data_IF_247218289649
#
_entry.id   IF_247218289649
#
_cell.length_a   1.000
_cell.length_b   1.000
_cell.length_c   1.000
_cell.angle_alpha   90.00
_cell.angle_beta   90.00
_cell.angle_gamma   90.00
#
_symmetry.space_group_name_H-M   'P 1'
#
loop_
_entity.id
_entity.type
_entity.pdbx_description
1 polymer ?
#
# COMPACT_ATOMS: atom_id res chain seq x y z
N UNK A 1 4.55 18.54 -8.43
CA UNK A 1 3.87 17.55 -9.29
C UNK A 1 4.72 18.46 -10.87
N UNK A 2 4.63 17.00 -11.28
CA UNK A 2 5.02 17.87 -12.48
C UNK A 2 4.34 16.87 -14.06
N UNK A 3 4.30 17.20 -15.09
CA UNK A 3 3.43 16.76 -16.28
C UNK A 3 4.68 15.77 -17.16
N UNK A 4 4.40 15.13 -18.19
CA UNK A 4 5.17 14.87 -19.03
C UNK A 4 5.28 14.74 -20.31
N UNK A 5 5.98 14.76 -21.36
CA UNK A 5 5.86 14.70 -22.88
C UNK A 5 6.15 13.20 -23.09
N UNK A 6 5.22 12.91 -24.28
CA UNK A 6 5.04 11.56 -25.01
C UNK A 6 6.27 11.75 -26.35
N UNK A 7 6.25 10.57 -26.53
CA UNK A 7 7.43 10.25 -27.86
C UNK A 7 6.63 10.77 -29.12
N UNK A 8 5.17 11.00 -29.17
CA UNK A 8 4.88 12.03 -30.45
C UNK A 8 4.79 13.49 -30.05
N UNK A 9 5.25 13.58 -29.10
CA UNK A 9 5.10 15.56 -28.84
C UNK A 9 3.92 15.58 -27.92
N UNK A 10 2.73 15.25 -27.84
CA UNK A 10 2.17 15.82 -26.82
C UNK A 10 2.61 15.82 -25.20
N UNK A 11 2.29 17.05 -24.55
CA UNK A 11 2.46 17.54 -23.26
C UNK A 11 1.40 17.31 -22.69
N UNK A 12 1.55 16.69 -21.44
CA UNK A 12 0.31 16.26 -20.19
C UNK A 12 0.83 17.01 -19.39
N UNK A 13 0.22 17.56 -18.95
CA UNK A 13 0.01 18.52 -17.38
C UNK A 13 0.00 17.69 -16.07
N UNK A 14 0.11 17.80 -15.14
CA UNK A 14 -0.01 17.29 -14.15
C UNK A 14 -0.97 16.45 -13.43
N UNK A 15 -2.41 17.09 -13.51
CA UNK A 15 -3.48 17.02 -13.83
C UNK A 15 -3.68 15.73 -14.25
N UNK A 16 -3.49 15.85 -16.01
CA UNK A 16 -3.67 14.63 -16.36
C UNK A 16 -2.80 13.51 -16.51
N UNK A 17 -1.12 13.69 -15.94
CA UNK A 17 -0.18 12.37 -16.04
C UNK A 17 -1.21 12.14 -14.53
N UNK A 18 -1.91 12.58 -13.90
CA UNK A 18 -2.84 11.92 -12.63
C UNK A 18 -3.63 10.85 -12.86
N UNK A 19 -4.05 10.39 -14.07
CA UNK A 19 -4.97 9.91 -14.49
C UNK A 19 -4.16 8.23 -14.58
N UNK A 20 -3.06 8.29 -14.91
CA UNK A 20 -1.87 7.43 -14.85
C UNK A 20 -1.88 6.41 -14.02
N UNK A 21 -0.97 7.63 -12.87
CA UNK A 21 -0.56 6.51 -11.68
C UNK A 21 -2.01 6.51 -10.72
N UNK A 22 -2.86 7.12 -10.85
CA UNK A 22 -4.36 6.84 -10.39
C UNK A 22 -4.72 5.17 -10.76
N UNK A 23 -4.52 4.92 -12.10
CA UNK A 23 -4.86 3.42 -12.97
C UNK A 23 -3.71 3.14 -12.17
N UNK A 24 -2.37 3.24 -12.65
CA UNK A 24 -1.18 2.53 -11.91
C UNK A 24 -1.55 2.05 -10.54
N UNK A 25 -1.88 2.74 -9.05
CA UNK A 25 -2.21 2.64 -8.12
C UNK A 25 -3.17 1.44 -7.81
N UNK A 26 -4.20 1.48 -8.71
CA UNK A 26 -4.95 0.63 -8.80
C UNK A 26 -5.18 -0.65 -9.15
N UNK A 27 -4.23 -0.42 -10.09
CA UNK A 27 -3.93 -1.92 -10.43
C UNK A 27 -2.65 -3.03 -10.10
N UNK A 28 -2.01 -2.02 -9.08
CA UNK A 28 -0.93 -2.91 -8.25
C UNK A 28 -1.00 -3.41 -7.42
N UNK A 29 -0.42 -4.77 -7.43
CA UNK A 29 -0.67 -5.98 -6.30
C UNK A 29 -0.16 -5.24 -4.99
N UNK A 30 -0.73 -5.73 -3.97
CA UNK A 30 -0.37 -5.40 -2.57
C UNK A 30 1.40 -5.07 -2.13
N UNK A 31 1.64 -6.09 -2.70
CA UNK A 31 3.64 -6.48 -2.55
C UNK A 31 4.17 -5.19 -3.28
N UNK A 32 3.89 -4.75 -4.72
CA UNK A 32 4.54 -4.09 -5.66
C UNK A 32 4.18 -2.33 -5.33
N UNK A 33 5.48 -2.06 -5.37
CA UNK A 33 5.84 -0.36 -5.81
C UNK A 33 5.68 0.30 -7.08
N UNK A 34 5.21 1.54 -7.08
CA UNK A 34 5.43 2.05 -8.12
C UNK A 34 6.51 3.27 -8.28
N UNK A 35 6.93 2.81 -7.34
CA UNK A 35 8.52 3.34 -7.43
C UNK A 35 9.24 3.27 -8.59
N UNK A 36 9.67 4.08 -8.80
CA UNK A 36 10.67 3.56 -10.68
C UNK A 36 9.85 3.07 -11.47
N UNK A 37 8.95 3.11 -11.32
CA UNK A 37 7.38 2.42 -12.47
C UNK A 37 7.98 3.71 -13.51
N UNK A 38 7.94 3.01 -14.99
CA UNK A 38 8.23 3.97 -15.89
C UNK A 38 6.50 4.30 -16.51
N UNK A 39 6.59 5.96 -16.68
CA UNK A 39 5.55 6.17 -17.46
C UNK A 39 5.30 5.87 -19.07
N UNK A 40 4.24 5.37 -19.53
CA UNK A 40 4.55 4.55 -21.05
C UNK A 40 4.62 5.56 -22.22
N UNK A 41 5.33 5.49 -22.68
CA UNK A 41 5.82 6.69 -23.54
C UNK A 41 6.19 7.83 -23.96
N UNK A 42 6.36 8.31 -22.30
CA UNK A 42 7.02 9.59 -22.17
C UNK A 42 8.28 9.65 -22.18
N UNK A 43 9.22 10.46 -22.52
CA UNK A 43 10.44 10.64 -23.03
C UNK A 43 10.82 12.01 -22.39
N UNK A 44 10.35 12.77 -21.61
CA UNK A 44 10.93 13.76 -20.52
C UNK A 44 9.63 14.24 -19.33
N UNK A 45 10.40 14.31 -18.21
CA UNK A 45 9.39 14.82 -17.35
C UNK A 45 9.19 16.57 -17.65
N UNK A 46 8.09 17.42 -17.18
CA UNK A 46 7.72 18.63 -17.86
C UNK A 46 6.88 19.13 -16.70
N UNK A 47 7.80 20.43 -15.93
CA UNK A 47 9.10 20.51 -15.89
C UNK A 47 9.94 19.46 -15.60
N UNK A 48 10.97 19.48 -15.96
CA UNK A 48 12.06 18.49 -15.38
C UNK A 48 12.74 19.41 -14.44
N UNK A 49 12.54 18.41 -12.99
CA UNK A 49 13.11 18.37 -11.68
C UNK A 49 14.72 18.07 -11.78
N UNK A 50 15.28 18.67 -10.88
CA UNK A 50 16.73 18.44 -10.43
C UNK A 50 16.65 17.23 -9.39
N UNK A 51 17.56 16.52 -9.00
CA UNK A 51 17.66 15.69 -7.87
C UNK A 51 17.02 16.47 -6.35
N UNK A 52 17.40 17.94 -5.90
CA UNK A 52 17.37 18.18 -4.89
C UNK A 52 15.94 19.19 -4.91
N UNK A 53 15.29 19.48 -6.29
CA UNK A 53 13.68 19.76 -6.53
C UNK A 53 12.68 18.51 -6.14
N UNK A 54 13.56 17.81 -7.02
CA UNK A 54 12.54 16.03 -6.73
C UNK A 54 12.41 15.63 -4.99
N UNK A 55 13.95 15.64 -4.43
CA UNK A 55 13.83 15.60 -2.89
C UNK A 55 12.70 16.31 -2.27
N UNK A 56 12.90 17.86 -2.39
CA UNK A 56 12.11 18.77 -1.92
C UNK A 56 10.34 18.39 -2.06
N UNK A 57 10.08 17.69 -3.34
CA UNK A 57 8.71 17.41 -3.72
C UNK A 57 8.49 16.57 -2.82
N UNK A 58 8.95 15.31 -2.93
CA UNK A 58 8.98 13.76 -2.15
C UNK A 58 8.07 14.31 -0.44
N UNK A 59 9.55 15.26 0.19
CA UNK A 59 9.48 15.37 1.38
C UNK A 59 7.76 16.31 1.96
N UNK A 60 7.82 17.17 0.83
CA UNK A 60 6.82 17.98 0.48
C UNK A 60 5.21 16.91 0.51
N UNK A 61 5.49 15.69 0.48
CA UNK A 61 4.22 14.77 -0.18
C UNK A 61 3.68 15.08 -1.26
N UNK A 62 4.39 15.39 -2.46
CA UNK A 62 4.38 14.96 -3.70
C UNK A 62 4.76 14.07 -4.48
N UNK A 63 3.95 13.56 -4.97
CA UNK A 63 4.58 12.25 -6.00
C UNK A 63 5.01 13.15 -7.06
N UNK A 64 5.95 12.95 -7.98
CA UNK A 64 6.52 13.59 -9.03
C UNK A 64 7.67 12.62 -10.24
N UNK A 65 7.43 12.92 -11.16
CA UNK A 65 8.24 12.13 -12.41
C UNK A 65 10.10 12.44 -12.52
N UNK A 66 10.56 11.72 -12.34
CA UNK A 66 12.02 12.10 -12.98
C UNK A 66 12.67 11.73 -13.96
N UNK A 67 13.19 12.04 -14.64
CA UNK A 67 14.40 11.89 -16.07
C UNK A 67 15.45 10.56 -15.65
N UNK A 68 14.79 9.69 -16.25
CA UNK A 68 16.34 8.65 -16.04
C UNK A 68 16.43 7.64 -17.41
N UNK A 69 17.67 7.99 -17.87
CA UNK A 69 18.55 7.72 -18.76
C UNK A 69 17.42 7.41 -20.40
N UNK A 70 16.61 8.63 -20.53
CA UNK A 70 15.53 8.50 -21.59
C UNK A 70 14.24 8.20 -21.88
N UNK A 71 13.92 7.99 -20.01
CA UNK A 71 12.63 7.40 -19.62
C UNK A 71 12.14 8.09 -18.75
N UNK A 72 10.98 8.20 -18.37
CA UNK A 72 10.29 9.15 -17.11
C UNK A 72 9.58 7.80 -16.64
N UNK A 73 10.18 8.28 -15.32
CA UNK A 73 9.85 7.17 -14.10
C UNK A 73 9.20 7.67 -12.74
N UNK A 74 8.25 7.53 -12.34
CA UNK A 74 8.24 7.69 -10.62
C UNK A 74 9.53 7.88 -9.72
N UNK A 75 9.52 8.71 -8.89
CA UNK A 75 10.34 8.99 -8.08
C UNK A 75 10.32 8.40 -7.06
N UNK A 76 9.24 8.66 -5.98
CA UNK A 76 9.19 7.45 -5.10
C UNK A 76 7.62 7.34 -4.97
N UNK A 77 7.41 5.92 -4.87
CA UNK A 77 5.68 5.59 -4.54
C UNK A 77 5.45 6.53 -3.30
N UNK A 78 4.60 7.26 -3.12
CA UNK A 78 4.52 7.95 -1.93
C UNK A 78 3.08 8.72 -1.94
N UNK A 79 2.63 8.75 -0.49
CA UNK A 79 1.01 9.62 -0.50
C UNK A 79 1.40 11.20 0.22
N UNK A 80 0.55 11.53 0.53
CA UNK A 80 0.28 12.98 0.98
C UNK A 80 1.00 13.08 2.57
N UNK A 81 0.65 12.08 3.20
CA UNK A 81 1.49 12.28 4.59
C UNK A 81 2.54 12.89 5.07
N UNK A 82 2.63 13.78 5.63
CA UNK A 82 4.24 14.16 5.96
C UNK A 82 4.44 14.32 7.30
N UNK A 83 3.44 14.31 8.12
CA UNK A 83 3.58 14.78 9.41
C UNK A 83 3.21 13.07 10.52
N UNK A 84 4.50 12.43 11.18
CA UNK A 84 4.31 11.33 11.59
C UNK A 84 4.42 11.62 13.22
N UNK A 85 4.12 10.49 13.60
CA UNK A 85 3.34 10.21 15.09
C UNK A 85 4.00 9.42 15.66
N UNK A 86 4.03 8.77 17.05
CA UNK A 86 4.42 7.42 17.17
C UNK A 86 3.89 6.51 16.54
N UNK A 87 2.39 6.95 16.95
CA UNK A 87 1.48 5.38 16.30
C UNK A 87 1.39 5.10 14.45
N UNK A 88 1.91 6.62 14.23
CA UNK A 88 1.87 6.40 12.52
C UNK A 88 3.27 7.21 12.15
N UNK A 89 4.24 6.16 12.02
CA UNK A 89 5.13 6.51 11.33
C UNK A 89 5.57 6.74 9.91
N UNK A 90 6.81 7.24 9.82
CA UNK A 90 7.20 7.46 8.21
C UNK A 90 6.96 6.15 7.05
N UNK A 91 6.66 5.33 7.18
CA UNK A 91 6.23 3.89 6.89
C UNK A 91 4.79 3.88 6.61
N UNK A 92 4.05 4.08 6.82
CA UNK A 92 2.69 4.88 6.41
C UNK A 92 2.57 6.14 5.56
N UNK A 93 3.76 6.92 4.73
CA UNK A 93 3.82 7.38 4.38
C UNK A 93 3.77 6.62 2.53
N UNK A 94 4.09 5.63 2.73
CA UNK A 94 4.60 4.53 1.46
C UNK A 94 3.10 4.31 0.77
N UNK A 95 3.06 4.40 -0.60
CA UNK A 95 1.80 3.82 -0.93
C UNK A 95 1.50 1.74 -1.04
N UNK A 96 2.58 1.18 -1.03
CA UNK A 96 2.95 0.15 -0.62
C UNK A 96 2.27 -0.56 0.49
N UNK A 97 2.66 0.45 1.62
CA UNK A 97 2.73 -0.14 2.93
C UNK A 97 0.81 -0.36 3.24
N UNK A 98 0.62 1.23 2.76
CA UNK A 98 -1.28 1.41 2.95
C UNK A 98 -1.82 -0.01 2.13
N UNK A 99 -1.25 -0.48 0.81
CA UNK A 99 -1.64 -1.49 0.24
C UNK A 99 -2.09 -2.48 0.57
N UNK A 100 -0.89 -2.98 1.49
CA UNK A 100 -0.88 -3.98 2.35
C UNK A 100 -1.84 -4.26 3.54
N UNK A 101 -1.73 -3.23 3.86
CA UNK A 101 -2.71 -3.23 5.36
C UNK A 101 -4.03 -2.96 4.94
N UNK A 102 -4.55 -2.64 3.57
CA UNK A 102 -5.45 -2.46 3.36
C UNK A 102 -6.27 -3.46 2.52
N UNK A 103 -5.39 -4.39 2.22
CA UNK A 103 -6.02 -5.91 1.67
C UNK A 103 -6.21 -6.32 2.62
N UNK A 104 -4.93 -6.82 3.51
CA UNK A 104 -5.12 -7.73 5.10
C UNK A 104 -6.22 -6.90 5.77
N UNK A 105 -6.80 -6.03 5.94
CA UNK A 105 -8.21 -5.71 6.75
C UNK A 105 -9.67 -6.19 5.70
N UNK A 106 -9.58 -5.98 4.52
CA UNK A 106 -10.64 -6.12 3.90
C UNK A 106 -10.63 -7.56 3.37
N UNK A 107 -9.38 -8.39 3.06
CA UNK A 107 -9.65 -9.93 2.65
C UNK A 107 -10.15 -10.72 4.29
N UNK A 108 -9.54 -10.28 5.51
CA UNK A 108 -9.97 -10.67 7.02
C UNK A 108 -11.64 -10.39 7.21
N UNK A 109 -11.89 -9.15 6.62
CA UNK A 109 -13.17 -8.50 6.94
C UNK A 109 -14.53 -9.63 6.18
N UNK A 110 -13.90 -10.29 4.71
CA UNK A 110 -14.49 -10.43 4.05
C UNK A 110 -14.76 -12.30 4.23
N UNK A 111 -13.74 -12.52 4.63
CA UNK A 111 -13.31 -14.14 5.30
C UNK A 111 -14.02 -14.12 6.71
N UNK A 112 -14.01 -13.35 7.45
CA UNK A 112 -14.56 -13.24 8.55
C UNK A 112 -16.33 -13.21 8.77
N UNK A 113 -16.82 -12.46 7.34
CA UNK A 113 -18.14 -12.23 7.66
C UNK A 113 -18.59 -13.54 6.45
N UNK A 114 -17.94 -14.27 5.89
CA UNK A 114 -18.41 -15.11 4.89
C UNK A 114 -18.43 -16.33 5.84
N UNK A 115 -17.15 -16.90 6.47
CA UNK A 115 -17.19 -18.34 7.20
C UNK A 115 -17.05 -18.26 8.69
N UNK A 116 -17.32 -17.06 9.24
CA UNK A 116 -17.74 -16.89 11.14
C UNK A 116 -18.87 -16.45 11.29
N UNK A 117 -19.35 -15.05 11.15
CA UNK A 117 -20.49 -14.67 11.23
C UNK A 117 -21.57 -15.60 11.19
N UNK A 118 -22.64 -15.97 12.49
CA UNK A 118 -22.92 -17.29 11.85
C UNK A 118 -23.33 -18.38 12.11
N UNK A 119 -21.74 -18.72 11.63
CA UNK A 119 -21.26 -20.22 11.74
C UNK A 119 -20.49 -21.01 12.25
N UNK A 120 -19.74 -20.16 13.08
CA UNK A 120 -18.40 -20.24 14.28
C UNK A 120 -18.98 -19.81 15.68
N UNK A 121 -19.00 -20.76 16.58
CA UNK A 121 -19.33 -20.30 18.49
C UNK A 121 -18.01 -19.34 18.32
N UNK A 122 -18.33 -18.33 19.64
CA UNK A 122 -17.16 -17.46 20.09
C UNK A 122 -16.69 -17.93 20.67
N UNK A 123 -16.36 -18.78 20.72
CA UNK A 123 -15.18 -19.92 22.00
C UNK A 123 -13.83 -19.90 21.71
N UNK A 124 -13.28 -20.62 22.90
CA UNK A 124 -11.84 -20.73 22.36
C UNK A 124 -11.66 -21.29 20.99
N UNK A 125 -12.28 -22.26 20.78
CA UNK A 125 -12.29 -23.29 19.34
C UNK A 125 -12.35 -22.33 18.51
N UNK A 126 -13.35 -21.72 18.45
CA UNK A 126 -13.47 -20.63 17.36
C UNK A 126 -12.85 -19.36 17.29
N UNK A 127 -12.12 -18.52 18.11
CA UNK A 127 -11.01 -17.37 18.00
C UNK A 127 -9.69 -18.50 17.37
N UNK A 128 -8.92 -19.36 17.87
CA UNK A 128 -8.17 -20.24 17.32
C UNK A 128 -8.36 -20.92 15.95
N UNK A 129 -9.44 -21.02 15.65
CA UNK A 129 -9.69 -21.36 14.07
C UNK A 129 -9.47 -19.95 13.17
N UNK A 130 -10.67 -19.02 14.06
CA UNK A 130 -9.80 -17.37 12.96
C UNK A 130 -8.30 -17.41 13.13
N UNK A 131 -7.56 -16.84 14.51
CA UNK A 131 -6.21 -16.87 14.15
C UNK A 131 -5.41 -17.61 13.57
N UNK A 132 -5.88 -19.39 13.24
CA UNK A 132 -4.87 -20.31 12.20
C UNK A 132 -5.01 -19.39 10.91
N UNK A 133 -6.49 -19.17 10.65
CA UNK A 133 -6.24 -18.74 9.19
C UNK A 133 -5.62 -17.14 8.50
N UNK A 134 -6.08 -16.68 10.16
CA UNK A 134 -5.00 -15.24 10.09
C UNK A 134 -3.77 -14.91 9.21
N UNK A 135 -3.09 -16.06 10.26
CA UNK A 135 -1.27 -16.62 10.32
C UNK A 135 -1.47 -17.04 9.01
N UNK A 136 -1.95 -18.35 8.44
CA UNK A 136 -1.70 -18.67 7.09
C UNK A 136 -1.99 -17.64 5.99
N UNK A 137 -2.67 -16.77 5.77
CA UNK A 137 -2.78 -15.72 5.01
C UNK A 137 -1.43 -14.37 5.09
N UNK A 138 -1.67 -14.41 6.52
CA UNK A 138 -0.13 -13.58 6.73
C UNK A 138 1.03 -13.86 6.26
N UNK A 139 1.67 -15.66 6.33
CA UNK A 139 2.44 -16.51 6.05
C UNK A 139 2.23 -16.13 4.39
N UNK A 140 1.29 -16.38 3.71
CA UNK A 140 1.24 -15.99 2.26
C UNK A 140 1.89 -14.90 2.14
N UNK A 141 1.05 -13.88 2.52
CA UNK A 141 1.89 -12.41 2.42
C UNK A 141 3.10 -12.39 2.31
N UNK A 142 3.97 -13.05 3.12
CA UNK A 142 5.56 -13.10 3.15
C UNK A 142 6.08 -13.38 2.45
N UNK A 143 5.32 -14.99 2.15
CA UNK A 143 5.72 -15.22 0.95
C UNK A 143 6.03 -14.80 -0.32
N UNK A 144 4.82 -13.77 -0.35
CA UNK A 144 4.86 -12.77 -1.19
C UNK A 144 5.54 -11.58 -1.31
N UNK A 145 6.19 -11.24 -0.45
CA UNK A 145 7.58 -10.44 0.35
C UNK A 145 6.44 -8.96 0.58
N UNK A 146 5.42 -9.48 0.68
CA UNK A 146 4.12 -8.31 1.20
C UNK A 146 4.60 -7.31 2.44
N UNK A 147 4.98 -8.11 3.38
CA UNK A 147 5.57 -8.44 4.81
C UNK A 147 6.69 -8.95 5.05
N UNK A 148 7.58 -8.63 6.27
CA UNK A 148 8.60 -9.62 6.64
C UNK A 148 8.41 -9.74 8.28
N UNK A 149 9.04 -10.76 8.24
CA UNK A 149 9.57 -10.96 9.90
C UNK A 149 8.01 -11.58 10.64
N UNK A 150 7.22 -11.36 9.86
CA UNK A 150 5.87 -12.04 10.65
C UNK A 150 6.33 -13.55 10.94
N UNK A 151 5.23 -13.64 12.28
CA UNK A 151 5.30 -15.08 13.04
C UNK A 151 4.08 -15.06 13.75
N UNK A 152 3.76 -16.57 14.02
CA UNK A 152 2.42 -16.60 14.47
C UNK A 152 2.04 -16.05 16.06
N UNK A 153 2.75 -15.45 16.37
CA UNK A 153 3.03 -14.54 17.78
C UNK A 153 2.65 -13.33 17.75
N UNK A 154 2.66 -12.76 16.59
CA UNK A 154 2.31 -11.31 16.20
C UNK A 154 1.17 -11.03 15.77
N UNK A 155 0.22 -12.35 15.57
CA UNK A 155 -1.44 -12.50 16.06
C UNK A 155 -1.88 -12.86 17.42
N UNK A 156 -3.18 -12.18 17.76
CA UNK A 156 -3.65 -12.16 18.51
C UNK A 156 -5.10 -12.36 18.90
N UNK A 157 -6.17 -13.32 18.77
CA UNK A 157 -7.66 -13.33 18.77
C UNK A 157 -7.76 -13.35 19.75
N UNK A 158 -8.55 -12.62 20.72
CA UNK A 158 -9.43 -12.79 22.21
C UNK A 158 -11.12 -12.14 21.75
N UNK A 159 -11.77 -12.93 23.10
CA UNK A 159 -13.03 -11.92 23.15
C UNK A 159 -12.82 -10.82 23.34
N UNK A 160 -14.53 -10.50 22.62
CA UNK A 160 -14.54 -8.61 22.94
C UNK A 160 -14.94 -8.28 23.45
N UNK A 161 -16.09 -7.23 24.04
CA UNK A 161 -16.45 -6.67 25.11
C UNK A 161 -18.16 -7.44 25.03
N UNK A 162 -18.43 -7.83 23.92
CA UNK A 162 -19.74 -8.66 23.85
C UNK A 162 -19.73 -10.41 23.60
N UNK A 163 -20.99 -11.00 23.75
CA UNK A 163 -20.46 -12.08 23.80
C UNK A 163 -20.13 -12.65 22.29
N UNK A 164 -20.88 -12.11 21.61
CA UNK A 164 -20.56 -12.16 19.89
C UNK A 164 -19.82 -11.40 19.33
N UNK A 165 -18.62 -10.21 20.01
CA UNK A 165 -17.70 -10.19 19.56
C UNK A 165 -16.62 -10.18 19.96
N UNK A 166 -15.17 -10.08 18.95
CA UNK A 166 -13.96 -11.05 19.00
C UNK A 166 -12.77 -9.19 18.60
N UNK A 167 -11.79 -9.71 19.45
CA UNK A 167 -10.95 -8.59 19.13
C UNK A 167 -9.66 -9.09 18.71
N UNK A 168 -9.35 -9.09 17.24
CA UNK A 168 -7.68 -9.11 16.60
C UNK A 168 -6.70 -7.98 16.76
N UNK A 169 -5.98 -8.45 17.47
CA UNK A 169 -4.76 -7.96 17.22
C UNK A 169 -3.45 -8.00 16.47
N UNK A 170 -2.68 -7.67 15.43
CA UNK A 170 -1.72 -7.96 14.73
C UNK A 170 -0.85 -7.05 14.90
N UNK A 171 0.87 -7.50 14.54
CA UNK A 171 1.68 -6.25 15.15
C UNK A 171 2.47 -6.97 13.72
N UNK A 172 2.78 -6.11 12.35
CA UNK A 172 3.31 -6.20 11.11
C UNK A 172 4.59 -5.21 10.90
#
# INVERSE_FOLDING_TARGET
NNGVKLDDGTELTAQQATWWVGGAEAGALYYQSLTYAQYPNAVEANPKLTDAQAETAVSSGYLCFIDNFGTVKVCTDINSLTTFTVDKGQEFSKNRVMRVLMQFCNDTYEHFSNYFIGKVDNNDSGRNLLKAWIVEYLNGMQANNGIQNFTAEDVTVSAGDSVDSVVIDVVL
#
